data_IF_481357211550
#
_entry.id   IF_481357211550
#
_cell.length_a   1.000
_cell.length_b   1.000
_cell.length_c   1.000
_cell.angle_alpha   90.00
_cell.angle_beta   90.00
_cell.angle_gamma   90.00
#
_symmetry.space_group_name_H-M   'P 1'
#
loop_
_entity.id
_entity.type
_entity.pdbx_description
1 polymer ?
#
# COMPACT_ATOMS: atom_id res chain seq x y z
N UNK A 1 22.26 -2.60 -16.93
CA UNK A 1 20.91 -3.00 -16.74
C UNK A 1 19.98 -1.63 -16.70
N UNK A 2 19.04 -1.96 -17.67
CA UNK A 2 18.10 -0.81 -17.88
C UNK A 2 17.09 -0.79 -16.52
N UNK A 3 17.74 0.10 -15.38
CA UNK A 3 17.11 0.17 -14.26
C UNK A 3 15.30 0.81 -14.69
N UNK A 4 14.73 0.12 -15.14
CA UNK A 4 12.83 0.52 -15.58
C UNK A 4 12.55 1.64 -14.67
N UNK A 5 12.79 3.19 -14.88
CA UNK A 5 12.25 4.51 -13.90
C UNK A 5 10.67 3.62 -13.69
N UNK A 6 10.03 3.79 -12.30
CA UNK A 6 8.90 3.25 -11.58
C UNK A 6 8.10 4.50 -12.86
N UNK A 7 6.97 3.50 -13.36
CA UNK A 7 6.07 4.02 -13.98
C UNK A 7 5.14 5.34 -13.16
N UNK A 8 4.25 5.75 -14.02
CA UNK A 8 3.00 6.94 -13.32
C UNK A 8 2.31 6.02 -12.23
N UNK A 9 2.27 4.45 -12.68
CA UNK A 9 1.14 3.60 -12.26
C UNK A 9 1.91 3.58 -10.62
N UNK A 10 3.37 3.04 -10.77
CA UNK A 10 4.22 2.63 -9.62
C UNK A 10 3.81 3.77 -8.16
N UNK A 11 4.03 5.02 -8.45
CA UNK A 11 3.51 6.04 -7.96
C UNK A 11 2.55 6.46 -7.38
N UNK A 12 1.10 6.21 -8.14
CA UNK A 12 -0.33 6.22 -7.98
C UNK A 12 -0.28 4.92 -7.05
N UNK A 13 0.05 3.73 -6.97
CA UNK A 13 -0.17 2.66 -5.99
C UNK A 13 0.57 2.95 -4.90
N UNK A 14 1.75 3.60 -5.03
CA UNK A 14 2.28 3.71 -3.25
C UNK A 14 2.03 5.08 -2.76
N UNK A 15 1.58 5.75 -3.84
CA UNK A 15 0.54 6.70 -2.97
C UNK A 15 -1.08 6.26 -1.90
N UNK A 16 -1.45 5.30 -2.64
CA UNK A 16 -2.86 4.94 -2.41
C UNK A 16 -2.17 4.15 -1.29
N UNK A 17 -1.23 3.40 -1.13
CA UNK A 17 -1.07 2.50 0.15
C UNK A 17 -0.76 3.30 1.54
N UNK A 18 0.06 4.81 1.10
CA UNK A 18 -0.07 5.50 2.48
C UNK A 18 -1.23 6.34 2.66
N UNK A 19 -2.26 6.46 1.92
CA UNK A 19 -3.36 7.27 2.07
C UNK A 19 -4.31 5.82 2.83
N UNK A 20 -3.91 4.78 2.39
CA UNK A 20 -4.58 3.60 3.17
C UNK A 20 -4.36 3.41 4.67
N UNK A 21 -2.90 3.10 4.64
CA UNK A 21 -2.10 3.13 6.07
C UNK A 21 -2.91 4.47 6.97
N UNK A 22 -2.57 5.93 6.49
CA UNK A 22 -3.32 6.62 7.32
C UNK A 22 -4.04 6.29 7.90
N UNK A 23 -5.49 6.03 6.81
CA UNK A 23 -6.76 6.01 7.09
C UNK A 23 -7.01 5.04 8.10
N UNK A 24 -6.03 3.67 8.44
CA UNK A 24 -5.91 2.57 9.33
C UNK A 24 -5.33 2.71 10.27
N UNK A 25 -5.23 4.30 10.50
CA UNK A 25 -4.73 4.48 11.89
C UNK A 25 -3.21 4.97 12.35
N UNK A 26 -2.53 4.89 11.24
CA UNK A 26 -1.04 4.51 11.13
C UNK A 26 -0.45 3.03 10.74
N UNK A 27 0.68 2.99 10.31
CA UNK A 27 2.04 2.17 10.53
C UNK A 27 1.49 1.07 11.56
N UNK A 28 1.21 1.33 13.08
CA UNK A 28 1.29 0.31 14.10
C UNK A 28 -0.16 -0.35 13.55
N UNK A 29 -1.52 0.24 13.81
CA UNK A 29 -3.06 0.05 13.88
C UNK A 29 -2.78 -0.95 12.53
N UNK A 30 -2.05 -0.40 11.27
CA UNK A 30 -2.69 -1.42 9.84
C UNK A 30 -1.20 -2.54 9.91
N UNK A 31 -0.29 -2.55 10.96
CA UNK A 31 0.40 -3.62 10.49
C UNK A 31 -0.18 -5.07 11.61
N UNK A 32 -1.28 -4.72 12.92
CA UNK A 32 -1.69 -5.26 13.59
C UNK A 32 -2.92 -5.51 12.68
N UNK A 33 -3.60 -4.91 11.67
CA UNK A 33 -4.62 -5.17 10.94
C UNK A 33 -4.72 -6.36 9.41
N UNK A 34 -3.26 -6.40 9.41
CA UNK A 34 -2.40 -6.94 8.24
C UNK A 34 -1.78 -8.34 8.77
N UNK A 35 -1.65 -8.33 9.99
CA UNK A 35 -0.88 -9.60 10.48
C UNK A 35 0.61 -9.36 9.76
N UNK A 36 1.31 -8.15 10.01
CA UNK A 36 2.54 -7.81 9.44
C UNK A 36 3.37 -7.20 10.32
N UNK A 37 4.74 -7.28 10.63
CA UNK A 37 5.60 -6.60 11.36
C UNK A 37 5.62 -4.67 10.94
N UNK A 38 5.70 -4.27 11.96
CA UNK A 38 5.83 -2.68 11.62
C UNK A 38 6.77 -2.15 10.82
N UNK A 39 8.14 -2.95 10.52
CA UNK A 39 8.72 -2.68 9.57
C UNK A 39 8.61 -2.91 8.33
N UNK A 40 7.95 -3.95 8.04
CA UNK A 40 7.10 -4.10 6.81
C UNK A 40 6.47 -3.21 6.11
N UNK A 41 5.27 -2.68 7.21
CA UNK A 41 4.52 -1.33 7.37
C UNK A 41 4.90 -0.06 6.91
N UNK A 42 6.24 -0.25 7.57
CA UNK A 42 6.82 1.31 7.73
C UNK A 42 7.62 1.50 6.08
N UNK A 43 8.05 0.31 5.32
CA UNK A 43 8.70 0.00 3.81
C UNK A 43 7.11 0.56 3.37
N UNK A 44 5.71 -0.15 3.12
CA UNK A 44 5.14 0.35 2.17
C UNK A 44 4.51 1.86 2.76
N UNK A 45 4.99 2.11 3.68
CA UNK A 45 4.41 3.72 3.86
C UNK A 45 5.67 4.75 3.41
N UNK A 46 6.85 4.17 2.31
CA UNK A 46 7.49 4.58 2.84
C UNK A 46 7.81 4.97 1.18
N UNK A 47 8.45 6.45 0.27
CA UNK A 47 8.00 6.60 -1.06
C UNK A 47 9.40 6.24 -1.95
N UNK A 48 10.61 5.80 -1.02
CA UNK A 48 11.64 5.36 -1.61
C UNK A 48 12.07 3.99 -1.42
N UNK A 49 11.07 3.41 -0.72
CA UNK A 49 11.31 2.29 -0.94
C UNK A 49 10.39 1.44 -1.75
N UNK A 50 10.74 0.46 -2.84
CA UNK A 50 9.87 0.05 -3.68
C UNK A 50 8.87 -1.15 -3.61
N UNK A 51 8.97 -1.39 -2.25
CA UNK A 51 8.33 -2.71 -1.92
C UNK A 51 6.96 -2.19 -1.43
N UNK A 52 5.74 -3.22 -2.33
CA UNK A 52 4.09 -2.92 -2.53
C UNK A 52 4.09 -3.53 -1.55
N UNK A 53 2.82 -3.72 -0.65
CA UNK A 53 1.58 -4.62 -0.02
C UNK A 53 1.45 -5.43 -0.79
N UNK A 54 1.39 -6.62 -0.25
CA UNK A 54 0.48 -7.48 -1.21
C UNK A 54 -1.03 -7.77 -0.88
N UNK A 55 -1.52 -8.41 -1.99
CA UNK A 55 -3.39 -8.14 -2.27
C UNK A 55 -4.06 -8.72 -0.76
N UNK A 56 -3.14 -9.44 0.00
CA UNK A 56 -4.10 -10.03 0.99
C UNK A 56 -4.32 -8.47 2.17
N UNK A 57 -3.12 -8.28 2.48
CA UNK A 57 -2.66 -6.92 3.29
C UNK A 57 -3.62 -5.79 2.65
N UNK A 58 -3.88 -5.51 1.71
CA UNK A 58 -4.36 -4.62 1.14
C UNK A 58 -5.74 -4.72 1.41
N UNK A 59 -6.51 -6.22 1.02
CA UNK A 59 -8.17 -6.27 0.94
C UNK A 59 -8.45 -6.08 2.91
N UNK A 60 -7.14 -6.68 3.44
CA UNK A 60 -8.15 -6.68 4.95
C UNK A 60 -8.17 -5.04 5.64
N UNK A 61 -7.32 -3.95 5.25
CA UNK A 61 -6.91 -2.78 5.70
C UNK A 61 -8.06 -2.04 4.57
N UNK A 62 -8.46 -2.51 3.24
CA UNK A 62 -9.25 -1.72 2.42
C UNK A 62 -10.95 -1.76 3.68
N UNK A 63 -10.95 -3.04 3.73
CA UNK A 63 -12.48 -3.40 4.55
C UNK A 63 -12.85 -3.21 5.92
N UNK A 64 -11.47 -2.79 6.79
CA UNK A 64 -11.39 -1.95 7.75
C UNK A 64 -11.58 -0.24 7.52
N UNK A 65 -11.44 0.14 6.50
CA UNK A 65 -11.47 1.64 6.35
C UNK A 65 -12.33 2.08 5.27
N UNK A 66 -13.23 0.48 5.14
CA UNK A 66 -14.52 0.57 3.76
C UNK A 66 -14.28 1.43 3.20
N UNK A 67 -13.08 1.22 2.43
CA UNK A 67 -12.74 2.27 1.08
C UNK A 67 -11.78 1.60 0.37
N UNK A 68 -11.93 1.57 -1.16
CA UNK A 68 -11.04 0.61 -1.72
C UNK A 68 -10.01 1.44 -2.58
N UNK A 69 -8.70 1.56 -1.64
CA UNK A 69 -7.79 2.72 -2.34
C UNK A 69 -6.87 2.09 -3.43
N UNK A 70 -6.54 1.12 -3.18
CA UNK A 70 -5.38 0.44 -3.61
C UNK A 70 -5.93 -0.31 -4.89
N UNK A 71 -7.22 -0.78 -4.98
CA UNK A 71 -7.76 -1.77 -5.28
C UNK A 71 -8.55 -1.10 -6.36
N UNK A 72 -8.78 0.19 -6.49
CA UNK A 72 -9.27 0.49 -7.31
C UNK A 72 -8.50 1.22 -8.36
N UNK A 73 -6.91 1.93 -8.22
CA UNK A 73 -6.23 2.09 -8.78
C UNK A 73 -5.69 0.82 -9.88
N UNK A 74 -5.25 -0.51 -9.05
CA UNK A 74 -5.15 -1.53 -9.65
C UNK A 74 -6.18 -1.99 -10.92
N UNK A 75 -7.24 -1.63 -10.54
CA UNK A 75 -8.21 -1.90 -11.73
C UNK A 75 -8.36 -1.04 -12.79
N UNK A 76 -7.26 -0.02 -12.76
CA UNK A 76 -7.67 1.52 -13.37
C UNK A 76 -6.36 0.85 -14.71
N UNK A 77 -5.11 -0.31 -13.73
CA UNK A 77 -3.99 -0.67 -15.04
C UNK A 77 -4.52 -1.81 -15.71
N UNK A 78 -5.61 -2.70 -15.83
CA UNK A 78 -5.77 -3.55 -16.64
C UNK A 78 -6.59 -3.23 -17.84
#
# INVERSE_FOLDING_TARGET
METTMPTGWFYRLKAAQRDLITRCGGIKRSAEIASLSQSQMGRFNNDGDPELMPLPAVLMLEHECAAPLVTAIMAELN
#
